data_IF_173622670394
#
_entry.id   IF_173622670394
#
_cell.length_a   1.000
_cell.length_b   1.000
_cell.length_c   1.000
_cell.angle_alpha   90.00
_cell.angle_beta   90.00
_cell.angle_gamma   90.00
#
_symmetry.space_group_name_H-M   'P 1'
#
loop_
_entity.id
_entity.type
_entity.pdbx_description
1 polymer ?
#
# COMPACT_ATOMS: atom_id res chain seq x y z
N UNK A 1 3.09 -32.72 -3.83
CA UNK A 1 2.97 -32.09 -2.15
C UNK A 1 1.66 -31.11 -1.94
N UNK A 2 1.22 -31.29 -0.67
CA UNK A 2 -0.38 -30.93 -0.57
C UNK A 2 -0.03 -29.28 -0.26
N UNK A 3 -0.87 -28.53 0.11
CA UNK A 3 -1.37 -26.93 0.34
C UNK A 3 -0.65 -27.18 2.01
N UNK A 4 -1.47 -28.04 2.66
CA UNK A 4 -1.00 -27.62 3.99
C UNK A 4 0.27 -28.60 4.09
N UNK A 5 0.87 -29.56 3.37
CA UNK A 5 2.13 -29.85 3.73
C UNK A 5 3.29 -28.51 3.14
N UNK A 6 3.14 -28.02 2.35
CA UNK A 6 4.09 -27.01 2.15
C UNK A 6 4.20 -25.64 3.30
N UNK A 7 2.97 -25.53 3.64
CA UNK A 7 2.22 -24.56 4.56
C UNK A 7 2.82 -25.13 6.24
N UNK A 8 3.05 -26.26 6.25
CA UNK A 8 3.66 -26.55 7.68
C UNK A 8 5.20 -26.80 7.45
N UNK A 9 6.00 -26.84 6.44
CA UNK A 9 6.64 -26.66 5.86
C UNK A 9 7.71 -25.44 6.43
N UNK A 10 6.87 -24.76 5.78
CA UNK A 10 7.50 -22.80 5.94
C UNK A 10 7.14 -22.64 7.38
N UNK A 11 6.41 -22.85 7.89
CA UNK A 11 5.89 -22.77 9.44
C UNK A 11 7.23 -23.01 9.95
N UNK A 12 7.52 -24.43 10.11
CA UNK A 12 8.61 -25.20 10.81
C UNK A 12 9.79 -24.18 11.26
N UNK A 13 10.35 -23.43 10.42
CA UNK A 13 11.45 -22.38 10.23
C UNK A 13 10.90 -20.85 11.21
N UNK A 14 9.84 -20.74 11.20
CA UNK A 14 8.80 -19.64 11.46
C UNK A 14 7.81 -19.92 12.14
N UNK A 15 7.77 -20.29 13.78
CA UNK A 15 6.59 -21.12 13.99
C UNK A 15 5.98 -19.73 14.82
N UNK A 16 6.34 -18.78 15.04
CA UNK A 16 5.58 -17.96 15.99
C UNK A 16 5.61 -16.04 15.24
N UNK A 17 5.48 -16.57 13.98
CA UNK A 17 5.19 -15.36 12.70
C UNK A 17 4.08 -15.44 12.13
N UNK A 18 3.06 -14.54 13.15
CA UNK A 18 1.78 -15.59 12.78
C UNK A 18 1.20 -14.77 11.62
N UNK A 19 1.53 -13.14 11.35
CA UNK A 19 1.18 -12.83 10.09
C UNK A 19 1.80 -12.73 9.17
N UNK A 20 3.38 -13.50 9.26
CA UNK A 20 3.87 -13.72 7.94
C UNK A 20 3.10 -14.88 7.37
N UNK A 21 2.84 -16.37 8.13
CA UNK A 21 2.28 -17.34 7.96
C UNK A 21 0.77 -17.11 7.82
N UNK A 22 0.17 -16.12 8.02
CA UNK A 22 -1.01 -15.63 7.26
C UNK A 22 -0.70 -15.05 5.62
N UNK A 23 -0.06 -14.24 5.34
CA UNK A 23 0.01 -13.85 4.32
C UNK A 23 0.60 -14.47 2.90
N UNK A 24 1.50 -15.81 3.63
CA UNK A 24 2.17 -17.15 3.07
C UNK A 24 0.66 -17.93 2.80
N UNK A 25 0.05 -18.49 3.46
CA UNK A 25 -1.53 -19.29 3.32
C UNK A 25 -2.25 -18.51 2.87
N UNK A 26 -2.58 -17.35 2.23
CA UNK A 26 -3.75 -16.54 1.85
C UNK A 26 -2.74 -16.45 0.44
N UNK A 27 -2.17 -16.18 -0.30
CA UNK A 27 -0.98 -16.14 -1.45
C UNK A 27 -1.30 -18.06 -1.91
N UNK A 28 -0.59 -18.60 -0.85
CA UNK A 28 -0.41 -20.15 -1.48
C UNK A 28 -1.83 -20.72 -1.75
N UNK A 29 -2.46 -20.57 -1.38
CA UNK A 29 -4.36 -20.70 -1.40
C UNK A 29 -5.04 -20.21 -2.33
N UNK A 30 -4.72 -19.03 -3.02
CA UNK A 30 -4.82 -18.59 -4.43
C UNK A 30 -4.05 -19.26 -5.34
N UNK A 31 -3.26 -19.29 -5.21
CA UNK A 31 -2.26 -19.91 -6.40
C UNK A 31 -2.29 -21.17 -6.37
N UNK A 32 -2.56 -22.05 -5.94
CA UNK A 32 -2.55 -23.31 -5.61
C UNK A 32 -3.07 -24.04 -6.73
N UNK A 33 -4.46 -23.71 -7.61
CA UNK A 33 -5.01 -24.20 -8.60
C UNK A 33 -4.35 -24.03 -9.36
N UNK A 34 -4.16 -22.87 -9.74
CA UNK A 34 -3.54 -22.21 -10.66
C UNK A 34 -1.92 -22.98 -10.80
N UNK A 35 -1.47 -23.55 -9.76
CA UNK A 35 0.33 -24.21 -9.91
C UNK A 35 -0.02 -25.54 -10.16
N UNK A 36 -1.11 -26.59 -10.05
CA UNK A 36 -1.59 -27.77 -10.41
C UNK A 36 -1.86 -27.84 -12.21
N UNK A 37 -2.37 -26.52 -12.45
CA UNK A 37 -2.13 -26.86 -13.76
C UNK A 37 -0.76 -26.14 -15.07
N UNK A 38 -0.36 -25.61 -14.10
CA UNK A 38 1.30 -25.10 -14.71
C UNK A 38 2.15 -25.93 -13.51
N UNK A 39 2.31 -26.83 -13.64
CA UNK A 39 3.84 -27.41 -13.00
C UNK A 39 5.08 -26.99 -12.61
N UNK A 40 5.44 -26.59 -14.48
CA UNK A 40 6.58 -25.83 -14.42
C UNK A 40 6.89 -24.38 -13.17
N UNK A 41 6.11 -24.25 -12.62
CA UNK A 41 6.61 -22.91 -11.29
C UNK A 41 6.42 -24.18 -9.65
N UNK A 42 6.25 -25.19 -10.09
CA UNK A 42 6.86 -26.18 -8.73
C UNK A 42 7.71 -26.62 -9.05
N UNK A 43 8.47 -26.59 -9.64
CA UNK A 43 10.05 -26.86 -10.29
C UNK A 43 11.07 -25.82 -9.83
N UNK A 44 12.37 -26.78 -9.40
CA UNK A 44 13.50 -25.69 -9.00
C UNK A 44 13.16 -25.52 -7.48
N UNK A 45 12.22 -26.53 -6.24
CA UNK A 45 11.75 -25.67 -5.41
C UNK A 45 11.36 -24.08 -5.41
N UNK A 46 10.82 -23.33 -6.31
CA UNK A 46 10.47 -22.36 -6.86
C UNK A 46 10.07 -21.49 -5.43
N UNK A 47 8.94 -22.16 -4.91
CA UNK A 47 8.13 -21.98 -4.03
C UNK A 47 8.77 -21.40 -2.45
N UNK A 48 9.52 -22.68 -2.02
CA UNK A 48 10.45 -22.67 -0.80
C UNK A 48 11.19 -21.45 -1.01
N UNK A 49 11.84 -21.04 -2.28
CA UNK A 49 12.83 -20.07 -2.53
C UNK A 49 12.21 -18.76 -2.54
N UNK A 50 11.00 -18.64 -2.56
CA UNK A 50 9.93 -17.59 -3.14
C UNK A 50 9.97 -16.98 -1.65
N UNK A 51 8.93 -18.06 -0.75
CA UNK A 51 8.65 -17.90 0.64
C UNK A 51 10.06 -17.98 1.42
N UNK A 52 11.16 -17.41 1.15
CA UNK A 52 12.53 -17.50 1.97
C UNK A 52 13.12 -16.06 1.35
N UNK A 53 13.14 -14.76 2.67
CA UNK A 53 13.47 -13.98 1.98
C UNK A 53 15.14 -14.00 1.53
N UNK A 54 15.86 -13.17 0.30
CA UNK A 54 16.75 -13.62 -0.17
C UNK A 54 17.98 -13.16 0.90
N UNK A 55 17.63 -11.74 1.89
CA UNK A 55 18.26 -11.07 3.23
C UNK A 55 17.43 -10.20 3.99
N UNK A 56 17.89 -10.94 5.23
CA UNK A 56 17.09 -10.01 6.35
C UNK A 56 18.12 -9.42 7.26
N UNK A 57 18.11 -8.03 7.45
CA UNK A 57 19.27 -7.11 8.38
C UNK A 57 18.24 -6.98 9.38
N UNK A 58 18.67 -7.38 10.53
CA UNK A 58 18.25 -6.76 11.79
C UNK A 58 19.72 -5.95 12.84
N UNK A 59 19.27 -5.13 13.46
CA UNK A 59 19.97 -4.21 13.62
C UNK A 59 20.05 -3.22 14.89
N UNK A 60 20.52 -3.17 15.72
CA UNK A 60 20.24 -1.77 16.83
C UNK A 60 20.70 -0.44 16.69
N UNK A 61 19.82 0.31 17.19
CA UNK A 61 19.88 1.70 16.98
C UNK A 61 20.15 2.28 17.99
N UNK A 62 20.98 3.24 18.39
CA UNK A 62 21.43 4.17 19.91
C UNK A 62 21.33 5.64 19.43
N UNK A 63 20.53 5.72 20.44
CA UNK A 63 20.07 7.75 19.81
C UNK A 63 20.06 8.22 21.34
N UNK A 64 20.00 9.74 21.66
CA UNK A 64 20.04 10.85 22.67
C UNK A 64 18.50 11.27 22.43
N UNK A 65 17.68 11.10 23.42
CA UNK A 65 16.40 11.73 23.35
C UNK A 65 16.72 13.26 24.15
N UNK A 66 15.80 14.19 24.41
CA UNK A 66 15.86 15.67 24.08
C UNK A 66 16.56 15.70 25.97
N UNK A 67 16.14 14.92 26.74
CA UNK A 67 16.63 14.90 28.23
C UNK A 67 17.94 14.06 28.43
N UNK A 68 18.78 14.18 27.35
CA UNK A 68 20.17 13.60 27.33
C UNK A 68 20.35 11.94 27.63
N UNK A 69 19.14 11.40 27.65
CA UNK A 69 18.91 9.80 28.01
C UNK A 69 19.07 8.89 26.44
N UNK A 70 20.19 7.86 26.95
CA UNK A 70 20.19 7.16 26.01
C UNK A 70 19.20 6.14 25.78
N UNK A 71 18.45 6.07 24.28
CA UNK A 71 17.46 5.51 24.27
C UNK A 71 17.87 3.98 23.51
N UNK A 72 17.49 2.88 23.08
CA UNK A 72 17.99 1.79 22.52
C UNK A 72 16.53 1.19 21.78
N UNK A 73 16.32 1.06 20.35
CA UNK A 73 15.19 0.41 19.48
C UNK A 73 16.35 -0.34 18.77
N UNK A 74 15.00 -1.24 17.84
CA UNK A 74 15.56 -2.41 17.20
C UNK A 74 15.41 -2.13 15.65
N UNK A 75 15.92 -2.38 14.36
CA UNK A 75 15.81 -1.81 13.52
C UNK A 75 15.64 -2.87 12.21
N UNK A 76 15.19 -3.13 11.17
CA UNK A 76 15.21 -4.33 10.39
C UNK A 76 15.12 -3.61 8.87
N UNK A 77 15.64 -4.04 8.16
CA UNK A 77 15.75 -4.72 6.57
C UNK A 77 15.51 -5.63 6.09
N UNK A 78 14.37 -6.17 5.64
CA UNK A 78 14.14 -7.47 5.06
C UNK A 78 13.93 -6.70 3.48
N UNK A 79 15.15 -7.20 2.66
CA UNK A 79 15.33 -7.52 1.60
C UNK A 79 14.62 -8.59 0.70
N UNK A 80 13.60 -8.67 0.25
CA UNK A 80 12.45 -10.05 0.34
C UNK A 80 13.02 -10.69 -1.02
N UNK A 81 12.92 -9.77 -1.97
CA UNK A 81 12.99 -10.65 -3.69
C UNK A 81 13.90 -9.61 -4.79
N UNK A 82 14.77 -9.85 -5.03
CA UNK A 82 15.20 -9.01 -6.21
C UNK A 82 15.47 -9.33 -8.03
N UNK A 83 14.50 -10.73 -7.75
CA UNK A 83 14.47 -11.06 -9.37
C UNK A 83 14.14 -10.12 -10.62
N UNK A 84 13.27 -8.73 -9.99
CA UNK A 84 12.66 -8.16 -11.24
C UNK A 84 13.24 -6.60 -11.52
N UNK A 85 14.15 -6.24 -10.18
CA UNK A 85 14.34 -4.91 -9.85
C UNK A 85 15.51 -5.10 -8.32
N UNK A 86 16.00 -3.88 -7.77
CA UNK A 86 16.10 -3.66 -6.67
C UNK A 86 15.05 -3.85 -5.91
N UNK A 87 15.15 -3.66 -4.42
CA UNK A 87 14.81 -4.12 -3.30
C UNK A 87 13.91 -2.73 -3.12
N UNK A 88 12.23 -2.89 -3.25
CA UNK A 88 11.66 -1.67 -2.94
C UNK A 88 10.69 -1.83 -2.10
N UNK A 89 10.43 -1.08 -1.33
CA UNK A 89 9.61 -0.86 -0.12
C UNK A 89 9.67 -0.12 1.17
N UNK A 90 8.49 0.55 1.68
CA UNK A 90 8.92 1.65 3.09
C UNK A 90 9.38 1.11 3.86
N UNK A 91 9.51 1.86 5.06
CA UNK A 91 10.38 2.07 5.89
C UNK A 91 9.10 2.58 7.08
N UNK A 92 8.71 1.62 8.32
CA UNK A 92 7.68 1.74 8.97
C UNK A 92 8.19 1.83 10.70
N UNK A 93 7.61 3.39 11.22
CA UNK A 93 7.96 3.45 12.61
C UNK A 93 6.76 3.32 12.99
N UNK A 94 6.89 2.09 14.40
CA UNK A 94 5.66 1.99 15.08
C UNK A 94 5.98 0.88 16.28
N UNK A 95 5.66 1.37 17.41
CA UNK A 95 5.72 0.17 18.68
C UNK A 95 5.40 -1.26 18.65
N UNK A 96 4.94 -1.14 17.68
CA UNK A 96 4.87 -3.02 17.08
C UNK A 96 5.36 -3.60 16.22
N UNK A 97 5.95 -2.96 15.67
CA UNK A 97 6.77 -3.53 14.59
C UNK A 97 7.57 -4.44 14.91
N UNK A 98 7.96 -5.66 14.51
CA UNK A 98 8.76 -6.91 14.13
C UNK A 98 9.00 -7.64 13.31
N UNK A 99 9.89 -8.46 13.16
CA UNK A 99 10.36 -9.42 11.89
C UNK A 99 9.10 -9.67 10.87
N UNK A 100 8.25 -10.50 12.05
CA UNK A 100 6.97 -11.55 11.15
C UNK A 100 5.98 -10.26 10.52
N UNK A 101 5.80 -9.02 11.05
CA UNK A 101 5.29 -8.02 10.12
C UNK A 101 6.14 -7.59 9.26
N UNK A 102 7.40 -7.61 9.35
CA UNK A 102 7.82 -6.80 7.89
C UNK A 102 8.01 -8.17 6.84
N UNK A 103 8.22 -9.13 7.54
CA UNK A 103 8.43 -10.45 6.48
C UNK A 103 6.98 -10.65 5.54
N UNK A 104 5.90 -10.21 6.40
CA UNK A 104 4.57 -10.37 5.77
C UNK A 104 4.19 -9.01 4.53
N UNK A 105 4.88 -7.61 5.06
CA UNK A 105 4.92 -6.58 4.40
C UNK A 105 5.28 -6.66 3.33
N UNK A 106 6.44 -7.31 3.10
CA UNK A 106 7.87 -7.21 2.19
C UNK A 106 7.61 -8.74 1.37
N UNK A 107 6.62 -9.55 1.56
CA UNK A 107 6.24 -10.68 0.75
C UNK A 107 5.18 -9.94 -0.51
N UNK A 108 3.93 -9.30 0.32
CA UNK A 108 2.92 -8.87 -0.37
C UNK A 108 3.59 -7.84 -1.31
N UNK A 109 4.38 -6.36 -0.73
CA UNK A 109 5.31 -5.90 -1.24
C UNK A 109 5.92 -6.50 -2.85
N UNK A 110 6.69 -7.79 -2.55
CA UNK A 110 7.25 -8.46 -4.08
C UNK A 110 5.60 -8.68 -4.84
N UNK A 111 5.26 -8.99 -5.00
CA UNK A 111 4.10 -9.20 -6.00
C UNK A 111 3.18 -8.20 -6.11
N UNK A 112 2.39 -7.08 -5.10
CA UNK A 112 2.26 -5.47 -5.43
C UNK A 112 3.27 -4.76 -6.67
N UNK A 113 4.54 -4.82 -6.12
CA UNK A 113 5.96 -3.96 -7.29
C UNK A 113 5.46 -4.92 -8.16
N UNK A 114 5.26 -6.20 -8.75
CA UNK A 114 6.06 -7.17 -9.89
C UNK A 114 4.26 -6.49 -10.58
N UNK A 115 2.92 -6.10 -10.49
CA UNK A 115 1.81 -5.48 -10.65
C UNK A 115 2.25 -4.52 -11.48
N UNK A 116 2.83 -3.61 -10.78
CA UNK A 116 3.21 -2.26 -11.46
C UNK A 116 3.81 -2.13 -13.04
N UNK A 117 4.29 -3.48 -13.34
CA UNK A 117 5.21 -3.60 -14.80
C UNK A 117 6.27 -3.17 -14.77
N UNK A 118 6.74 -1.86 -13.56
CA UNK A 118 8.08 -1.29 -13.69
C UNK A 118 9.16 -2.24 -13.06
N UNK A 119 10.55 -2.59 -13.44
CA UNK A 119 11.29 -2.86 -12.19
C UNK A 119 11.37 -2.96 -11.36
N UNK A 120 10.85 -3.23 -10.22
CA UNK A 120 11.18 -3.49 -9.09
C UNK A 120 11.09 -4.59 -8.22
N UNK A 121 11.62 -4.99 -7.62
CA UNK A 121 12.03 -6.17 -6.74
C UNK A 121 11.35 -5.84 -5.38
N UNK A 122 10.73 -6.64 -4.55
CA UNK A 122 9.87 -6.37 -2.77
C UNK A 122 10.89 -6.09 -1.76
N UNK A 123 11.00 -5.30 -1.23
CA UNK A 123 11.22 -5.37 0.64
C UNK A 123 10.51 -4.34 1.46
N UNK A 124 10.99 -4.46 2.86
CA UNK A 124 10.06 -4.15 3.74
C UNK A 124 11.35 -3.15 4.92
N UNK A 125 11.29 -2.77 5.24
CA UNK A 125 11.98 -2.39 6.83
C UNK A 125 11.23 -1.70 7.28
N UNK A 126 12.00 -1.18 8.76
CA UNK A 126 11.55 -0.55 10.28
C UNK A 126 11.69 -0.37 11.35
N UNK A 127 11.84 -0.05 12.40
CA UNK A 127 12.25 0.10 13.46
C UNK A 127 10.32 -0.18 14.79
N UNK A 128 10.63 -0.46 15.84
CA UNK A 128 10.00 -0.55 16.67
C UNK A 128 10.12 1.01 17.81
N UNK A 129 10.93 1.71 16.86
CA UNK A 129 10.80 3.25 17.81
C UNK A 129 9.47 3.82 17.42
N UNK A 130 8.83 4.24 18.82
CA UNK A 130 7.18 5.05 18.25
C UNK A 130 7.70 6.61 18.16
N UNK A 131 7.32 7.25 16.93
CA UNK A 131 7.35 8.50 16.87
C UNK A 131 6.29 9.89 17.47
N UNK A 132 5.91 9.19 17.73
CA UNK A 132 4.33 9.47 19.22
C UNK A 132 5.23 9.95 20.08
N UNK A 133 4.44 11.83 20.12
CA UNK A 133 5.51 12.39 21.41
C UNK A 133 6.83 12.73 21.38
N UNK A 134 7.66 12.39 20.04
CA UNK A 134 8.74 12.71 19.79
C UNK A 134 8.78 14.35 19.17
N UNK A 135 10.35 15.51 19.56
CA UNK A 135 10.67 16.02 18.68
C UNK A 135 11.04 16.05 17.83
N UNK A 136 10.97 16.85 17.14
CA UNK A 136 11.77 16.90 15.67
C UNK A 136 13.59 16.80 15.70
N UNK A 137 14.23 17.06 16.57
CA UNK A 137 15.03 16.89 17.18
C UNK A 137 15.57 15.52 17.12
N UNK A 138 14.20 14.51 17.86
CA UNK A 138 14.68 13.28 18.29
C UNK A 138 14.61 12.91 16.97
N UNK A 139 13.22 12.51 16.57
CA UNK A 139 12.89 11.88 14.95
C UNK A 139 14.33 12.00 14.15
N UNK A 140 14.85 13.35 14.25
CA UNK A 140 16.17 13.54 13.13
C UNK A 140 16.88 12.90 13.76
N UNK A 141 17.76 13.02 15.46
CA UNK A 141 18.61 12.11 15.55
C UNK A 141 18.52 10.51 15.54
N UNK A 142 16.91 10.00 15.53
CA UNK A 142 16.82 8.77 15.64
C UNK A 142 16.87 8.31 13.94
N UNK A 143 16.73 9.27 12.89
CA UNK A 143 16.68 8.66 11.50
C UNK A 143 18.13 8.62 10.99
N UNK A 144 19.09 9.79 11.76
CA UNK A 144 20.36 9.25 11.66
C UNK A 144 21.24 8.14 12.32
N UNK A 145 21.24 7.80 13.30
CA UNK A 145 21.46 7.02 14.04
C UNK A 145 21.45 5.48 13.57
N UNK A 146 19.94 5.11 12.99
CA UNK A 146 19.21 4.23 12.51
C UNK A 146 20.13 3.79 10.71
N UNK A 147 20.44 5.09 9.98
CA UNK A 147 20.98 5.26 8.83
C UNK A 147 22.89 5.39 8.55
N UNK A 148 22.80 5.38 9.77
CA UNK A 148 24.33 4.88 10.26
C UNK A 148 25.21 3.23 9.97
N UNK A 149 23.86 2.88 9.88
CA UNK A 149 24.06 1.22 9.73
C UNK A 149 23.26 0.84 8.79
N UNK A 150 21.90 1.57 8.59
CA UNK A 150 21.35 1.27 7.28
C UNK A 150 22.01 1.79 5.39
N UNK A 151 22.84 2.54 5.62
CA UNK A 151 23.65 3.02 4.57
C UNK A 151 24.12 2.34 3.60
N UNK A 152 24.47 0.97 4.19
CA UNK A 152 25.70 0.34 3.57
C UNK A 152 25.01 -0.89 3.11
N UNK A 153 23.82 -1.02 3.16
CA UNK A 153 22.60 -1.90 2.90
C UNK A 153 22.03 -1.38 1.54
N UNK A 154 21.82 -0.16 1.31
CA UNK A 154 21.01 0.63 0.50
C UNK A 154 22.10 0.96 -0.76
N UNK A 155 21.19 0.90 -1.98
CA UNK A 155 21.79 1.57 -3.06
C UNK A 155 20.49 1.81 -4.28
N UNK A 156 20.70 2.86 -5.53
CA UNK A 156 19.98 2.91 -6.33
C UNK A 156 19.52 1.98 -7.56
N UNK A 157 20.48 0.88 -7.23
CA UNK A 157 20.41 -0.52 -8.16
C UNK A 157 20.57 -1.50 -6.75
N UNK A 158 20.47 -1.48 -5.40
CA UNK A 158 19.87 -2.78 -4.78
C UNK A 158 18.97 -2.37 -4.01
N UNK A 159 18.74 -1.34 -3.29
CA UNK A 159 17.63 -1.49 -1.85
C UNK A 159 17.03 0.14 -2.08
N UNK A 160 15.78 0.52 -2.09
CA UNK A 160 15.13 1.96 -2.42
C UNK A 160 14.32 1.87 -1.55
N UNK A 161 14.14 2.24 -0.06
CA UNK A 161 13.20 2.65 0.69
C UNK A 161 12.09 3.79 0.94
N UNK A 162 11.14 3.72 1.19
CA UNK A 162 9.85 4.61 1.04
C UNK A 162 9.92 4.97 2.32
N UNK A 163 8.57 5.89 2.81
CA UNK A 163 7.92 5.88 3.66
C UNK A 163 6.48 5.01 3.39
N UNK A 164 6.40 4.99 5.60
CA UNK A 164 4.86 4.39 5.77
C UNK A 164 4.62 4.78 6.57
N UNK A 165 3.59 4.30 7.50
CA UNK A 165 3.31 4.64 9.15
C UNK A 165 4.77 4.45 9.61
N UNK A 166 4.56 5.92 10.14
CA UNK A 166 5.56 6.72 11.51
C UNK A 166 6.50 7.33 10.46
N UNK A 167 6.60 7.19 9.28
CA UNK A 167 8.23 7.65 8.31
C UNK A 167 7.23 8.57 7.04
N UNK A 168 6.91 9.42 7.54
CA UNK A 168 6.27 10.45 6.10
C UNK A 168 7.68 11.39 5.30
N UNK A 169 7.33 12.04 4.84
CA UNK A 169 8.32 13.16 3.88
C UNK A 169 9.71 13.97 4.70
N UNK A 170 9.10 14.29 6.40
CA UNK A 170 10.28 14.53 7.17
C UNK A 170 10.96 13.45 7.85
N UNK A 171 10.69 12.30 7.86
CA UNK A 171 11.74 11.02 8.12
C UNK A 171 12.44 10.68 7.12
N UNK A 172 11.68 10.85 5.44
CA UNK A 172 12.43 10.20 4.48
C UNK A 172 13.73 11.02 4.04
N UNK A 173 13.21 13.12 4.33
CA UNK A 173 14.43 13.91 4.34
C UNK A 173 15.28 13.76 4.92
N UNK A 174 15.32 13.46 6.50
CA UNK A 174 16.46 13.21 7.62
C UNK A 174 17.46 12.10 6.93
N UNK A 175 16.52 10.72 6.62
CA UNK A 175 17.13 9.53 6.07
C UNK A 175 17.84 9.71 4.59
N UNK A 176 17.35 9.96 3.82
CA UNK A 176 17.91 10.63 2.57
C UNK A 176 19.28 11.58 2.65
N UNK A 177 19.04 12.64 4.04
CA UNK A 177 20.10 13.57 4.40
C UNK A 177 21.23 12.84 4.46
N UNK A 178 21.32 11.65 5.53
CA UNK A 178 22.37 11.08 6.51
C UNK A 178 22.65 10.13 5.03
N UNK A 179 21.95 9.20 4.11
CA UNK A 179 22.15 8.73 3.19
C UNK A 179 23.45 9.22 2.10
N UNK A 180 23.10 10.43 1.61
CA UNK A 180 24.06 11.32 1.01
C UNK A 180 25.29 11.65 1.47
N UNK A 181 25.14 12.14 2.97
CA UNK A 181 26.44 12.83 3.67
C UNK A 181 27.48 11.13 3.55
N UNK A 182 26.42 10.39 4.46
CA UNK A 182 27.69 9.13 4.54
C UNK A 182 28.10 8.02 3.31
N UNK A 183 27.44 8.33 2.43
CA UNK A 183 27.77 7.50 1.03
C UNK A 183 28.57 8.25 0.04
N UNK A 184 28.59 9.76 0.19
CA UNK A 184 28.66 10.89 -0.51
C UNK A 184 28.64 10.64 -2.09
N UNK A 185 27.07 10.15 -2.44
CA UNK A 185 26.27 9.86 -3.57
C UNK A 185 25.12 10.68 -3.66
N UNK A 186 24.61 11.04 -4.89
CA UNK A 186 23.43 11.98 -4.81
C UNK A 186 22.36 11.07 -5.63
N UNK A 187 22.31 10.02 -5.58
CA UNK A 187 21.68 8.99 -6.50
C UNK A 187 20.29 8.80 -5.70
N UNK A 188 19.31 8.47 -6.45
CA UNK A 188 17.82 7.80 -6.16
C UNK A 188 18.22 6.64 -4.97
N UNK A 189 18.13 6.83 -3.77
CA UNK A 189 18.01 5.83 -3.16
C UNK A 189 17.07 5.57 -1.83
N UNK A 190 16.39 7.06 -1.24
CA UNK A 190 14.73 6.73 -1.41
C UNK A 190 14.11 7.39 -2.43
N UNK A 191 12.46 7.34 -2.34
CA UNK A 191 11.32 7.21 -2.93
C UNK A 191 10.94 8.43 -1.93
N UNK A 192 9.64 9.30 -2.27
CA UNK A 192 9.21 10.24 -1.40
C UNK A 192 9.96 11.52 -0.98
N UNK A 193 10.72 11.61 -1.59
CA UNK A 193 11.42 13.15 -1.09
C UNK A 193 10.69 14.10 -1.65
N UNK A 194 10.95 15.23 -0.79
CA UNK A 194 10.46 16.38 -1.58
C UNK A 194 10.79 17.20 -2.56
N UNK A 195 10.32 17.62 -3.35
CA UNK A 195 10.22 18.48 -4.76
C UNK A 195 11.95 19.20 -5.04
N UNK A 196 12.56 19.67 -4.16
CA UNK A 196 13.25 20.66 -4.05
C UNK A 196 14.60 19.71 -4.00
N UNK A 197 14.57 18.24 -3.57
CA UNK A 197 15.22 17.52 -3.65
C UNK A 197 15.51 16.01 -4.64
N UNK A 198 14.73 16.27 -5.28
CA UNK A 198 14.19 14.95 -6.18
C UNK A 198 13.46 14.51 -6.31
N UNK A 199 11.96 14.98 -5.30
CA UNK A 199 10.55 14.41 -5.09
C UNK A 199 9.79 14.44 -6.90
N UNK A 200 8.81 13.51 -6.62
CA UNK A 200 8.15 13.55 -7.89
C UNK A 200 6.69 14.23 -7.54
N UNK A 201 6.37 15.35 -8.78
CA UNK A 201 4.81 15.42 -8.58
C UNK A 201 3.81 14.08 -8.87
N UNK A 202 2.73 14.26 -8.12
CA UNK A 202 1.89 13.42 -8.18
C UNK A 202 1.67 12.57 -7.20
N UNK A 203 2.98 12.59 -6.41
CA UNK A 203 3.38 11.43 -5.27
C UNK A 203 2.40 11.59 -4.23
N UNK A 204 1.73 12.44 -3.29
CA UNK A 204 1.03 12.41 -2.58
C UNK A 204 -0.46 12.24 -3.33
N UNK A 205 -0.70 12.28 -4.34
CA UNK A 205 -2.04 11.80 -4.91
C UNK A 205 -1.87 10.46 -5.21
N UNK A 206 -0.86 9.89 -5.63
CA UNK A 206 -0.87 8.69 -6.62
C UNK A 206 -1.43 7.40 -5.90
N UNK A 207 -1.60 7.02 -4.47
CA UNK A 207 -2.65 6.16 -3.90
C UNK A 207 -3.99 6.17 -4.02
N UNK A 208 -4.43 7.86 -3.58
CA UNK A 208 -6.07 7.83 -4.27
C UNK A 208 -5.95 7.83 -5.50
N UNK A 209 -5.46 8.72 -6.61
CA UNK A 209 -5.78 8.56 -7.73
C UNK A 209 -5.96 7.26 -8.43
N UNK A 210 -4.72 6.05 -8.31
CA UNK A 210 -4.50 5.10 -8.29
C UNK A 210 -5.80 4.15 -8.14
N UNK A 211 -6.19 4.14 -6.76
CA UNK A 211 -7.74 3.74 -6.48
C UNK A 211 -8.48 3.62 -7.53
N UNK A 212 -8.71 5.18 -7.69
CA UNK A 212 -10.14 5.61 -8.25
C UNK A 212 -9.58 5.65 -9.77
N UNK A 213 -8.45 5.25 -10.65
CA UNK A 213 -8.10 4.44 -12.14
C UNK A 213 -8.71 3.22 -11.90
N UNK A 214 -7.99 2.16 -11.10
CA UNK A 214 -8.20 1.34 -11.47
C UNK A 214 -9.73 0.60 -10.85
N UNK A 215 -10.46 1.32 -9.86
CA UNK A 215 -11.99 1.24 -9.85
C UNK A 215 -12.65 1.56 -10.77
N UNK A 216 -12.12 2.81 -11.80
CA UNK A 216 -13.16 2.86 -12.99
C UNK A 216 -12.78 2.18 -14.51
N UNK A 217 -11.80 1.25 -14.03
CA UNK A 217 -11.36 0.44 -15.11
C UNK A 217 -12.16 -0.97 -14.87
N UNK A 218 -12.51 -1.07 -13.31
CA UNK A 218 -12.87 -2.24 -13.07
C UNK A 218 -14.64 -2.07 -13.05
N UNK A 219 -15.08 -1.17 -13.36
CA UNK A 219 -16.36 -0.92 -13.16
C UNK A 219 -16.91 -0.73 -14.74
N UNK A 220 -15.94 -0.18 -15.52
CA UNK A 220 -16.19 0.08 -17.14
C UNK A 220 -16.50 -1.44 -17.60
N UNK A 221 -15.54 -2.42 -17.09
CA UNK A 221 -15.68 -3.96 -18.05
C UNK A 221 -16.63 -4.54 -17.17
N UNK A 222 -17.63 -4.03 -16.30
CA UNK A 222 -18.95 -4.62 -15.76
C UNK A 222 -20.27 -3.30 -16.54
N UNK A 223 -19.98 -2.44 -17.37
CA UNK A 223 -21.11 -1.62 -17.78
C UNK A 223 -21.11 -0.44 -16.46
N UNK A 224 -20.58 -0.41 -15.83
CA UNK A 224 -20.82 0.49 -14.78
C UNK A 224 -19.56 1.58 -14.71
N UNK A 225 -19.59 2.81 -14.13
CA UNK A 225 -18.34 4.12 -14.11
C UNK A 225 -19.24 4.54 -12.34
N UNK A 226 -17.60 5.44 -12.30
CA UNK A 226 -17.93 6.58 -11.76
C UNK A 226 -19.40 7.32 -11.25
N UNK A 227 -19.47 8.26 -12.67
CA UNK A 227 -20.86 8.91 -12.91
C UNK A 227 -22.01 8.99 -12.21
N UNK A 228 -22.54 9.59 -11.27
CA UNK A 228 -23.56 9.87 -10.64
C UNK A 228 -23.64 8.82 -9.41
N UNK A 229 -22.58 7.60 -9.22
CA UNK A 229 -22.62 6.79 -8.04
C UNK A 229 -22.17 7.83 -6.78
N UNK A 230 -23.02 7.07 -5.80
CA UNK A 230 -22.96 7.52 -4.39
C UNK A 230 -21.77 6.79 -3.64
N UNK A 231 -20.67 7.24 -3.68
CA UNK A 231 -19.66 7.00 -3.01
C UNK A 231 -19.11 6.98 -1.45
N UNK A 232 -18.55 6.00 -0.17
CA UNK A 232 -18.57 6.23 0.88
C UNK A 232 -16.46 6.04 0.41
N UNK A 233 -16.30 7.05 1.29
CA UNK A 233 -14.79 6.73 1.46
C UNK A 233 -14.29 6.70 3.14
N UNK A 234 -13.73 5.52 3.79
CA UNK A 234 -13.34 5.85 4.70
C UNK A 234 -12.15 6.32 5.28
N UNK A 235 -11.43 7.07 5.88
CA UNK A 235 -10.18 8.11 6.28
C UNK A 235 -10.33 9.09 6.01
N UNK A 236 -9.59 10.24 6.10
CA UNK A 236 -9.12 11.49 5.88
C UNK A 236 -8.06 12.05 5.73
N UNK A 237 -6.89 10.83 5.39
CA UNK A 237 -5.56 10.84 5.33
C UNK A 237 -5.35 11.25 3.72
N UNK A 238 -3.97 11.23 3.74
CA UNK A 238 -3.97 11.29 2.11
C UNK A 238 -4.05 10.68 0.59
N UNK A 239 -4.54 9.24 1.48
CA UNK A 239 -5.42 8.22 0.09
C UNK A 239 -6.18 8.95 0.19
N UNK A 240 -7.54 9.06 1.43
CA UNK A 240 -8.85 9.50 1.32
C UNK A 240 -9.01 10.82 0.66
N UNK A 241 -8.48 11.64 1.13
CA UNK A 241 -8.47 13.00 0.18
C UNK A 241 -8.16 12.92 -1.49
N UNK A 242 -7.14 12.47 -1.94
CA UNK A 242 -6.92 12.11 -3.44
C UNK A 242 -8.19 11.31 -3.63
N UNK A 243 -8.34 10.46 -3.20
CA UNK A 243 -9.44 9.46 -3.59
C UNK A 243 -10.96 10.12 -3.69
N UNK A 244 -11.01 10.75 -2.62
CA UNK A 244 -12.32 12.00 -3.10
C UNK A 244 -12.18 12.76 -3.99
N UNK A 245 -11.01 13.18 -3.96
CA UNK A 245 -10.75 14.44 -5.21
C UNK A 245 -10.85 13.58 -6.81
N UNK A 246 -10.40 12.94 -6.84
CA UNK A 246 -10.69 11.68 -8.20
C UNK A 246 -11.77 11.13 -8.20
N UNK A 247 -12.90 10.85 -7.32
CA UNK A 247 -13.91 10.33 -7.67
C UNK A 247 -15.19 11.64 -7.96
N UNK A 248 -14.68 12.76 -7.84
CA UNK A 248 -15.27 14.00 -7.71
C UNK A 248 -14.95 14.31 -9.27
N UNK A 249 -13.86 14.00 -9.78
CA UNK A 249 -13.21 14.61 -10.94
C UNK A 249 -14.07 13.37 -12.05
N UNK A 250 -14.47 12.10 -11.47
CA UNK A 250 -15.21 11.40 -12.42
C UNK A 250 -16.31 11.37 -12.02
N UNK A 251 -17.28 12.27 -11.84
CA UNK A 251 -18.82 12.97 -11.61
C UNK A 251 -19.34 12.04 -10.51
N UNK A 252 -18.95 11.51 -9.79
CA UNK A 252 -19.31 10.52 -8.44
C UNK A 252 -19.68 11.65 -7.79
N UNK A 253 -20.67 11.36 -6.90
CA UNK A 253 -20.91 12.16 -5.63
C UNK A 253 -20.41 11.50 -4.07
N UNK A 254 -19.13 11.76 -3.79
CA UNK A 254 -18.70 11.37 -2.78
C UNK A 254 -19.16 11.79 -1.43
N UNK A 255 -19.94 11.12 -0.29
CA UNK A 255 -20.88 11.45 0.47
C UNK A 255 -19.77 11.03 1.95
N UNK A 256 -18.94 10.61 2.21
CA UNK A 256 -18.36 10.37 3.74
C UNK A 256 -16.98 11.03 3.70
N UNK A 257 -16.19 11.29 4.97
CA UNK A 257 -14.77 10.85 4.89
C UNK A 257 -15.14 10.28 6.73
N UNK A 258 -13.88 9.71 7.17
CA UNK A 258 -13.74 9.76 8.87
C UNK A 258 -12.28 9.80 9.24
N UNK A 259 -12.30 9.53 10.78
CA UNK A 259 -11.03 9.63 10.96
C UNK A 259 -11.14 8.95 12.62
N UNK A 260 -10.28 8.59 13.34
CA UNK A 260 -10.66 7.60 14.45
C UNK A 260 -11.50 8.04 15.46
N UNK A 261 -12.38 9.21 15.10
CA UNK A 261 -13.35 9.75 15.81
C UNK A 261 -14.42 9.97 15.44
N UNK A 262 -14.88 8.90 14.43
CA UNK A 262 -16.05 8.92 13.65
C UNK A 262 -16.40 9.38 12.27
N UNK A 263 -17.17 9.69 12.01
CA UNK A 263 -17.43 10.04 10.03
C UNK A 263 -18.29 10.86 9.80
N UNK A 264 -18.23 11.99 8.95
CA UNK A 264 -18.80 12.92 8.38
C UNK A 264 -19.35 12.35 7.36
N UNK A 265 -20.90 13.14 7.01
CA UNK A 265 -21.98 12.58 6.27
C UNK A 265 -22.59 13.79 5.72
N UNK A 266 -22.38 14.07 4.05
CA UNK A 266 -22.38 14.94 3.09
C UNK A 266 -23.76 14.35 2.33
N UNK A 267 -24.49 14.50 2.27
CA UNK A 267 -25.89 13.80 1.45
C UNK A 267 -25.48 14.67 -0.06
N UNK A 268 -25.51 16.03 0.00
CA UNK A 268 -25.16 16.78 -1.06
C UNK A 268 -23.93 16.07 -2.66
N UNK A 269 -22.72 15.83 -1.29
CA UNK A 269 -21.08 15.67 -2.02
C UNK A 269 -20.37 16.43 -1.60
N UNK A 270 -18.95 15.88 -1.40
CA UNK A 270 -17.82 17.07 -1.29
C UNK A 270 -18.15 17.76 -2.73
N UNK A 271 -17.22 19.40 -2.67
CA UNK A 271 -16.96 19.84 -3.87
C UNK A 271 -15.65 20.12 -3.39
N UNK A 272 -14.61 20.87 -4.64
CA UNK A 272 -13.33 21.20 -4.51
C UNK A 272 -13.02 22.08 -3.05
N UNK A 273 -13.71 22.97 -2.59
CA UNK A 273 -13.69 24.10 -1.58
C UNK A 273 -13.60 23.56 -0.32
N UNK A 274 -15.19 22.30 -0.69
CA UNK A 274 -15.13 21.57 1.32
C UNK A 274 -13.79 20.53 0.98
N UNK A 275 -13.52 19.74 0.06
CA UNK A 275 -12.42 18.96 0.14
C UNK A 275 -11.16 20.06 0.53
N UNK A 276 -11.10 21.12 -0.14
CA UNK A 276 -9.56 21.56 -0.03
C UNK A 276 -9.79 22.15 1.94
N UNK A 277 -10.83 22.56 2.24
CA UNK A 277 -11.01 22.93 3.66
C UNK A 277 -10.89 21.51 4.75
N UNK A 278 -11.91 20.35 4.12
CA UNK A 278 -10.74 19.24 4.85
C UNK A 278 -9.26 18.94 4.97
N UNK A 279 -8.59 19.26 3.95
CA UNK A 279 -7.28 18.82 3.44
C UNK A 279 -6.39 19.90 4.68
N UNK A 280 -7.02 21.05 4.72
CA UNK A 280 -6.64 22.36 5.80
C UNK A 280 -6.53 21.76 7.28
N UNK A 281 -7.57 21.01 7.52
CA UNK A 281 -8.08 20.61 8.69
C UNK A 281 -6.82 19.54 9.07
N UNK A 282 -6.98 19.00 8.40
CA UNK A 282 -6.45 17.29 8.31
C UNK A 282 -4.46 17.56 8.20
N UNK A 283 -3.99 18.87 7.54
CA UNK A 283 -2.48 19.08 7.54
C UNK A 283 -2.57 19.44 9.15
N UNK A 284 -3.19 19.27 10.06
CA UNK A 284 -2.93 19.64 11.88
C UNK A 284 -2.70 17.97 12.44
N UNK A 285 -2.11 17.86 13.04
CA UNK A 285 -2.12 16.61 13.67
C UNK A 285 -3.42 16.53 14.42
N UNK A 286 -3.40 17.42 14.59
CA UNK A 286 -4.73 17.52 15.70
C UNK A 286 -6.11 17.53 15.20
N UNK A 287 -5.81 17.85 13.69
CA UNK A 287 -7.33 18.45 12.92
C UNK A 287 -8.13 17.28 12.94
N UNK A 288 -9.44 17.09 13.65
CA UNK A 288 -10.92 16.05 13.79
C UNK A 288 -11.75 16.34 12.19
N UNK A 289 -12.26 15.24 11.86
CA UNK A 289 -13.49 15.43 11.10
C UNK A 289 -14.28 16.27 11.53
N UNK A 290 -15.08 16.10 13.34
CA UNK A 290 -15.96 17.37 13.64
C UNK A 290 -16.01 18.13 13.27
N UNK A 291 -14.51 18.51 13.72
CA UNK A 291 -14.39 20.05 13.78
C UNK A 291 -14.88 20.98 12.11
N UNK A 292 -14.37 19.70 10.47
CA UNK A 292 -14.83 20.26 9.59
C UNK A 292 -16.84 19.83 9.57
N UNK A 293 -17.04 19.09 10.26
CA UNK A 293 -18.81 18.61 9.42
C UNK A 293 -19.31 19.94 10.69
N UNK A 294 -18.67 20.40 11.87
CA UNK A 294 -19.26 21.47 12.47
C UNK A 294 -19.29 22.69 11.67
N UNK A 295 -18.43 22.80 10.90
CA UNK A 295 -17.99 24.28 10.16
C UNK A 295 -18.72 24.08 8.73
N UNK A 296 -19.25 22.84 8.23
CA UNK A 296 -20.03 23.07 6.81
C UNK A 296 -21.76 22.61 7.46
N UNK A 297 -22.11 22.56 8.74
CA UNK A 297 -23.25 21.68 9.08
C UNK A 297 -23.57 20.77 8.63
N UNK A 298 -22.70 19.66 8.75
CA UNK A 298 -22.74 18.91 8.29
C UNK A 298 -23.36 17.43 9.27
N UNK A 299 -24.11 16.22 9.05
CA UNK A 299 -23.77 15.15 9.78
C UNK A 299 -22.82 14.29 10.75
N UNK A 300 -22.00 14.41 11.41
CA UNK A 300 -21.54 13.50 12.33
C UNK A 300 -21.82 12.59 13.01
N UNK A 301 -21.38 11.58 12.45
CA UNK A 301 -21.46 10.20 13.11
C UNK A 301 -20.19 9.67 14.17
N UNK A 302 -20.44 10.30 15.40
CA UNK A 302 -19.45 9.90 16.70
C UNK A 302 -19.39 8.28 16.58
N UNK A 303 -17.98 8.34 16.46
CA UNK A 303 -17.61 6.67 17.29
C UNK A 303 -17.80 5.97 15.61
N UNK A 304 -18.69 6.46 14.93
CA UNK A 304 -19.50 5.14 13.77
C UNK A 304 -18.12 5.25 12.40
N UNK A 305 -18.27 4.14 11.72
CA UNK A 305 -17.68 3.97 10.64
C UNK A 305 -18.73 4.37 9.36
N UNK A 306 -18.03 4.68 8.39
CA UNK A 306 -18.53 5.24 7.06
C UNK A 306 -20.34 4.22 6.33
N UNK A 307 -19.73 2.84 6.78
CA UNK A 307 -20.44 1.26 6.31
C UNK A 307 -21.89 1.49 6.89
N UNK A 308 -22.54 1.78 7.46
CA UNK A 308 -23.97 2.22 7.84
C UNK A 308 -24.98 3.25 6.57
N UNK A 309 -23.89 4.23 6.05
CA UNK A 309 -24.97 4.72 5.00
C UNK A 309 -24.65 3.81 3.53
N UNK A 310 -25.79 4.45 2.69
CA UNK A 310 -26.29 3.58 1.77
C UNK A 310 -25.69 4.28 0.45
N UNK A 311 -24.89 3.14 -0.56
CA UNK A 311 -23.59 3.90 -1.36
C UNK A 311 -23.77 2.76 -2.33
N UNK A 312 -23.64 3.11 -3.90
CA UNK A 312 -23.01 2.20 -4.74
C UNK A 312 -21.49 1.92 -4.60
N UNK A 313 -20.38 2.38 -4.38
CA UNK A 313 -19.02 2.17 -4.19
C UNK A 313 -18.61 2.69 -2.81
N UNK A 314 -18.11 1.84 -2.03
CA UNK A 314 -17.02 1.42 -0.66
C UNK A 314 -15.57 1.79 -1.41
N UNK A 315 -15.21 2.83 -0.53
CA UNK A 315 -13.35 2.85 -0.60
C UNK A 315 -13.19 2.92 0.50
N UNK A 316 -12.61 1.92 1.16
CA UNK A 316 -11.82 1.88 2.55
C UNK A 316 -10.21 2.27 2.21
N UNK A 317 -10.20 3.73 2.98
CA UNK A 317 -9.06 3.85 2.46
C UNK A 317 -8.06 4.70 4.32
N UNK A 318 -9.01 4.08 5.28
CA UNK A 318 -7.99 4.51 6.45
C UNK A 318 -7.04 3.88 7.44
N UNK A 319 -7.94 2.16 7.49
CA UNK A 319 -6.47 1.15 8.13
C UNK A 319 -6.72 -0.15 8.08
N UNK A 320 -5.99 -1.48 8.78
CA UNK A 320 -6.00 -2.36 8.49
C UNK A 320 -7.02 -2.98 9.11
N UNK A 321 -8.08 -4.20 8.63
CA UNK A 321 -9.19 -4.54 9.13
C UNK A 321 -10.54 -3.58 9.30
N UNK A 322 -10.79 -2.58 8.83
CA UNK A 322 -11.98 -1.21 9.50
C UNK A 322 -13.10 -1.88 8.22
N UNK A 323 -13.28 -2.77 7.57
CA UNK A 323 -14.54 -2.84 6.91
C UNK A 323 -14.50 -4.69 7.30
N UNK A 324 -15.75 -5.10 8.25
CA UNK A 324 -15.70 -6.54 8.81
C UNK A 324 -16.99 -7.08 8.28
N UNK A 325 -17.38 -8.23 8.86
CA UNK A 325 -18.30 -8.85 8.22
C UNK A 325 -19.80 -8.24 8.36
N UNK A 326 -19.54 -7.58 9.44
CA UNK A 326 -21.51 -6.99 10.00
C UNK A 326 -21.30 -5.52 8.80
N UNK A 327 -20.25 -5.12 8.60
CA UNK A 327 -20.06 -4.02 7.78
C UNK A 327 -20.30 -4.46 6.34
N UNK A 328 -19.93 -5.11 5.57
CA UNK A 328 -20.08 -5.93 4.55
C UNK A 328 -21.58 -6.09 4.65
N UNK A 329 -22.22 -6.99 5.43
CA UNK A 329 -23.89 -7.40 5.29
C UNK A 329 -24.55 -5.74 5.08
N UNK A 330 -24.11 -5.18 6.17
CA UNK A 330 -24.74 -3.73 5.68
C UNK A 330 -24.88 -3.38 4.33
N UNK A 331 -23.25 -3.16 4.00
CA UNK A 331 -23.55 -2.51 2.66
C UNK A 331 -24.19 -3.68 1.27
N UNK A 332 -24.08 -4.84 1.42
CA UNK A 332 -24.72 -5.66 0.73
C UNK A 332 -26.11 -5.14 0.51
N UNK A 333 -26.99 -5.15 1.91
CA UNK A 333 -28.09 -5.00 2.25
C UNK A 333 -28.45 -3.68 1.31
N UNK A 334 -27.60 -2.89 1.36
CA UNK A 334 -27.74 -1.56 0.96
C UNK A 334 -27.53 -1.34 -0.35
N UNK A 335 -27.35 -2.36 -1.41
CA UNK A 335 -27.25 -2.99 -2.62
C UNK A 335 -25.89 -1.84 -3.35
N UNK A 336 -24.48 -2.14 -2.42
CA UNK A 336 -23.17 -1.66 -2.98
C UNK A 336 -22.78 -2.98 -4.45
N UNK A 337 -21.93 -1.62 -5.11
CA UNK A 337 -22.01 -2.79 -6.43
C UNK A 337 -20.67 -2.81 -6.51
N UNK A 338 -19.67 -2.10 -5.70
CA UNK A 338 -18.18 -2.25 -6.16
C UNK A 338 -17.23 -1.89 -4.11
N UNK A 339 -16.47 -2.70 -4.13
CA UNK A 339 -15.57 -2.29 -3.11
C UNK A 339 -14.68 -2.22 -3.48
N UNK A 340 -13.68 -1.28 -3.08
CA UNK A 340 -11.92 -1.26 -3.47
C UNK A 340 -11.09 -0.24 -2.54
N UNK A 341 -10.05 -1.57 -2.37
CA UNK A 341 -9.02 -0.90 -1.32
C UNK A 341 -8.40 -0.04 -1.23
N UNK A 342 -8.15 1.23 -0.49
CA UNK A 342 -7.01 2.19 -0.80
C UNK A 342 -6.12 2.19 0.03
N UNK A 343 -6.66 1.33 1.75
CA UNK A 343 -5.61 0.97 2.60
C UNK A 343 -5.16 -0.41 2.25
N UNK A 344 -3.92 -0.76 2.78
CA UNK A 344 -3.19 -2.09 2.94
C UNK A 344 -4.20 -3.05 3.85
N UNK A 345 -4.83 -4.17 3.23
CA UNK A 345 -6.22 -4.97 3.99
C UNK A 345 -7.32 -4.40 4.86
N UNK A 346 -7.92 -3.46 4.49
CA UNK A 346 -8.66 -3.02 4.74
C UNK A 346 -10.28 -4.00 5.18
N UNK A 347 -10.22 -4.63 4.57
CA UNK A 347 -11.53 -5.86 4.63
C UNK A 347 -11.18 -7.02 5.58
N UNK A 348 -11.95 -7.59 5.91
CA UNK A 348 -11.42 -9.19 6.62
C UNK A 348 -11.63 -10.47 5.29
N UNK A 349 -10.61 -10.93 5.66
CA UNK A 349 -11.50 -12.78 4.84
C UNK A 349 -12.74 -12.41 4.91
N UNK A 350 -13.66 -12.95 5.68
CA UNK A 350 -14.58 -13.40 5.64
C UNK A 350 -15.68 -12.50 5.20
N UNK A 351 -15.19 -11.13 5.20
CA UNK A 351 -15.77 -10.19 5.04
C UNK A 351 -15.98 -10.06 3.01
N UNK A 352 -14.40 -10.27 2.96
CA UNK A 352 -14.10 -10.21 1.20
C UNK A 352 -15.28 -11.76 0.76
N UNK A 353 -14.82 -12.69 1.38
CA UNK A 353 -15.77 -13.61 0.74
C UNK A 353 -17.16 -13.27 0.63
N UNK A 354 -17.85 -12.63 1.28
CA UNK A 354 -19.21 -11.83 1.21
C UNK A 354 -19.64 -11.55 -0.01
N UNK A 355 -18.73 -10.37 0.19
CA UNK A 355 -18.38 -9.61 -1.21
C UNK A 355 -18.53 -10.50 -2.70
N UNK A 356 -17.46 -11.40 -2.52
CA UNK A 356 -17.50 -12.23 -3.59
C UNK A 356 -18.57 -12.92 -3.74
N UNK A 357 -19.23 -13.83 -2.68
CA UNK A 357 -20.35 -14.69 -3.18
C UNK A 357 -21.66 -14.02 -3.26
N UNK A 358 -21.68 -12.72 -2.80
CA UNK A 358 -22.86 -11.72 -3.20
C UNK A 358 -22.77 -11.06 -4.63
N UNK A 359 -21.56 -11.34 -5.45
CA UNK A 359 -21.48 -11.19 -6.80
C UNK A 359 -20.91 -9.17 -6.60
N UNK A 360 -20.70 -8.42 -5.60
CA UNK A 360 -19.60 -7.37 -5.63
C UNK A 360 -19.03 -7.60 -6.12
N UNK A 361 -18.76 -6.30 -6.87
CA UNK A 361 -17.04 -6.00 -7.22
C UNK A 361 -16.51 -5.88 -6.81
N UNK A 362 -15.12 -6.93 -6.42
CA UNK A 362 -14.24 -6.72 -5.16
C UNK A 362 -13.06 -6.59 -5.86
N UNK A 363 -12.16 -5.09 -5.51
CA UNK A 363 -10.56 -4.80 -6.08
C UNK A 363 -9.88 -4.64 -4.75
N UNK A 364 -9.02 -6.03 -4.62
CA UNK A 364 -7.61 -5.83 -3.75
C UNK A 364 -7.04 -4.76 -3.27
N UNK A 365 -6.31 -4.55 -2.13
CA UNK A 365 -5.39 -3.58 -2.52
C UNK A 365 -4.26 -3.37 -2.36
N UNK A 366 -3.64 -4.73 -2.90
CA UNK A 366 -2.39 -5.17 -3.60
C UNK A 366 -2.67 -4.67 -5.18
N UNK A 367 -3.66 -4.66 -6.00
CA UNK A 367 -4.05 -4.09 -7.43
C UNK A 367 -4.41 -2.69 -6.97
N UNK A 368 -5.35 -2.56 -6.69
CA UNK A 368 -6.18 -0.43 -6.44
C UNK A 368 -4.86 -0.05 -5.40
N UNK A 369 -4.52 0.16 -4.97
CA UNK A 369 -3.98 0.77 -4.51
C UNK A 369 -2.15 1.25 -4.64
N UNK A 370 -1.93 0.43 -6.29
CA UNK A 370 -0.70 0.42 -6.25
C UNK A 370 -0.15 1.38 -7.22
N UNK A 371 -1.01 2.37 -6.92
CA UNK A 371 -0.55 3.93 -7.61
C UNK A 371 0.40 4.73 -6.87
N UNK A 372 0.41 4.59 -5.40
CA UNK A 372 1.95 4.99 -4.92
C UNK A 372 3.13 4.19 -4.90
N UNK A 373 3.02 3.10 -5.35
CA UNK A 373 4.41 2.38 -5.55
C UNK A 373 4.90 2.29 -6.93
N UNK A 374 3.87 2.36 -7.87
CA UNK A 374 3.88 2.59 -9.19
C UNK A 374 4.57 4.17 -9.55
N UNK A 375 3.92 5.32 -9.10
CA UNK A 375 4.56 6.71 -8.92
C UNK A 375 5.74 6.76 -7.66
N UNK A 376 6.41 6.16 -7.19
CA UNK A 376 8.07 5.98 -6.56
C UNK A 376 8.48 5.13 -7.78
N UNK A 377 8.26 4.26 -8.27
CA UNK A 377 8.95 3.53 -9.19
C UNK A 377 9.10 4.67 -10.50
N UNK A 378 8.16 5.35 -10.52
CA UNK A 378 8.10 6.78 -11.63
C UNK A 378 9.37 7.62 -11.53
N UNK A 379 9.29 8.07 -9.45
CA UNK A 379 10.70 9.15 -8.97
C UNK A 379 11.84 8.46 -9.53
N UNK A 380 11.49 7.17 -9.30
CA UNK A 380 13.42 6.35 -9.75
C UNK A 380 13.80 6.96 -10.70
N UNK A 381 12.97 6.34 -11.99
CA UNK A 381 12.86 6.87 -13.23
C UNK A 381 12.95 8.81 -13.83
N UNK A 382 12.33 9.27 -12.87
CA UNK A 382 12.88 10.58 -13.16
C UNK A 382 14.17 11.21 -13.01
N UNK A 383 14.42 11.12 -11.35
CA UNK A 383 15.92 10.28 -11.17
C UNK A 383 17.42 10.40 -11.55
N UNK A 384 17.06 8.66 -12.22
CA UNK A 384 18.06 8.21 -13.33
C UNK A 384 18.26 9.43 -13.78
N UNK A 385 17.32 9.64 -14.44
CA UNK A 385 16.85 10.29 -15.87
C UNK A 385 17.85 11.68 -15.42
N UNK A 386 17.40 12.04 -14.28
CA UNK A 386 18.03 13.80 -14.12
C UNK A 386 17.21 14.65 -14.88
N UNK A 387 15.70 14.09 -14.82
CA UNK A 387 15.20 15.01 -15.56
C UNK A 387 13.61 15.00 -14.90
N UNK A 388 12.91 15.98 -14.32
CA UNK A 388 11.62 16.11 -13.71
C UNK A 388 10.77 16.17 -14.87
N UNK A 389 9.41 15.39 -14.26
CA UNK A 389 8.69 15.72 -15.40
C UNK A 389 7.42 16.97 -14.72
N UNK A 390 6.82 17.02 -15.69
CA UNK A 390 4.94 17.95 -15.31
C UNK A 390 3.73 16.95 -14.64
N UNK A 391 3.02 17.19 -14.18
CA UNK A 391 2.60 16.43 -13.03
C UNK A 391 1.42 15.97 -13.96
N UNK A 392 1.28 16.09 -15.23
CA UNK A 392 -0.02 16.06 -16.30
C UNK A 392 0.99 14.62 -16.93
N UNK A 393 2.21 14.75 -17.14
CA UNK A 393 2.82 13.16 -17.88
C UNK A 393 3.13 12.14 -16.76
N UNK A 394 3.28 12.52 -15.29
CA UNK A 394 3.54 11.40 -14.02
C UNK A 394 2.17 10.72 -13.99
N UNK A 395 1.02 11.80 -14.00
CA UNK A 395 -0.51 11.37 -13.91
C UNK A 395 -0.99 10.32 -15.50
N UNK A 396 -1.10 10.31 -16.53
CA UNK A 396 -1.00 9.89 -17.05
C UNK A 396 -0.18 8.86 -17.53
N UNK A 397 1.12 8.55 -17.19
CA UNK A 397 2.01 7.63 -16.92
C UNK A 397 0.78 6.35 -15.80
N UNK A 398 1.08 7.25 -14.32
CA UNK A 398 0.15 6.23 -13.22
C UNK A 398 -1.28 5.70 -13.84
N UNK A 399 -1.82 6.30 -14.48
CA UNK A 399 -3.13 6.44 -14.70
C UNK A 399 -2.78 4.93 -15.86
N UNK A 400 -1.64 5.19 -17.04
CA UNK A 400 -1.48 3.65 -17.96
C UNK A 400 -1.10 2.87 -17.12
N UNK A 401 -0.54 2.71 -16.06
CA UNK A 401 -0.10 1.87 -15.10
C UNK A 401 -1.24 1.24 -14.20
N UNK A 402 -1.85 2.03 -14.12
CA UNK A 402 -3.27 1.17 -13.25
C UNK A 402 -4.22 0.55 -14.38
N UNK A 403 -4.22 0.65 -15.45
CA UNK A 403 -5.03 0.37 -16.58
C UNK A 403 -4.17 -1.06 -16.99
N UNK A 404 -2.90 -1.07 -16.84
CA UNK A 404 -2.05 -2.02 -17.07
C UNK A 404 -2.18 -3.32 -16.26
N UNK A 405 -2.11 -2.88 -14.66
CA UNK A 405 -2.77 -3.40 -13.53
C UNK A 405 -3.94 -4.52 -13.63
N UNK A 406 -4.78 -3.61 -14.14
CA UNK A 406 -5.94 -4.04 -14.47
C UNK A 406 -6.27 -5.18 -15.55
N UNK A 407 -5.51 -4.66 -16.63
CA UNK A 407 -5.52 -6.06 -17.63
C UNK A 407 -5.02 -7.64 -17.13
N UNK A 408 -3.60 -7.41 -16.24
CA UNK A 408 -3.43 -8.01 -15.80
C UNK A 408 -3.85 -9.56 -15.11
N UNK A 409 -4.90 -8.14 -14.00
CA UNK A 409 -5.82 -9.09 -13.19
C UNK A 409 -6.88 -9.35 -13.89
N UNK A 410 -7.36 -9.24 -14.90
CA UNK A 410 -8.34 -9.50 -15.80
C UNK A 410 -7.88 -10.47 -16.51
N UNK A 411 -6.49 -11.04 -16.89
CA UNK A 411 -6.07 -12.25 -17.77
C UNK A 411 -6.37 -13.56 -16.43
N UNK A 412 -5.58 -13.63 -15.43
CA UNK A 412 -5.80 -14.33 -14.66
C UNK A 412 -6.80 -14.19 -13.72
N UNK A 413 -8.21 -13.73 -13.99
CA UNK A 413 -9.25 -13.60 -12.75
C UNK A 413 -10.27 -14.54 -13.38
N UNK A 414 -10.29 -15.44 -13.74
CA UNK A 414 -11.30 -16.04 -14.12
C UNK A 414 -12.41 -16.14 -15.45
N UNK A 415 -13.35 -15.91 -15.01
CA UNK A 415 -14.59 -15.94 -16.37
C UNK A 415 -14.70 -14.48 -16.60
N UNK A 416 -14.81 -14.56 -17.64
CA UNK A 416 -15.09 -12.67 -18.52
C UNK A 416 -16.60 -12.20 -18.30
N UNK A 417 -17.36 -12.94 -17.26
CA UNK A 417 -18.55 -12.67 -16.52
C UNK A 417 -18.31 -11.68 -15.52
N UNK A 418 -17.52 -12.41 -14.27
CA UNK A 418 -16.93 -11.91 -13.13
C UNK A 418 -15.71 -12.01 -12.67
N UNK A 419 -14.82 -10.92 -13.05
CA UNK A 419 -13.56 -11.32 -12.70
C UNK A 419 -12.77 -11.26 -11.39
N UNK A 420 -12.50 -12.11 -10.70
CA UNK A 420 -11.75 -12.61 -9.23
C UNK A 420 -10.82 -11.61 -9.49
N UNK A 421 -10.57 -10.69 -8.89
CA UNK A 421 -9.43 -9.62 -8.76
C UNK A 421 -8.04 -10.16 -8.06
N UNK A 422 -9.06 -11.10 -6.66
CA UNK A 422 -7.83 -11.40 -5.47
C UNK A 422 -7.47 -12.43 -6.21
N UNK A 423 -7.75 -13.47 -6.96
CA UNK A 423 -7.08 -14.63 -7.96
C UNK A 423 -6.30 -13.52 -8.95
N UNK A 424 -6.63 -12.78 -9.63
CA UNK A 424 -6.18 -12.14 -11.03
C UNK A 424 -4.63 -11.51 -10.44
N UNK A 425 -5.04 -11.02 -9.47
CA UNK A 425 -3.60 -10.00 -8.83
C UNK A 425 -2.22 -10.56 -7.92
N UNK A 426 -3.15 -11.57 -7.38
CA UNK A 426 -1.91 -12.86 -6.90
C UNK A 426 -1.51 -13.73 -8.06
N UNK A 427 -1.94 -14.41 -8.79
CA UNK A 427 -1.32 -15.02 -10.03
C UNK A 427 -0.52 -14.14 -10.99
N UNK A 428 -0.88 -13.22 -11.36
CA UNK A 428 -0.38 -11.90 -12.07
C UNK A 428 0.99 -11.69 -11.45
N UNK A 429 0.72 -10.98 -10.23
CA UNK A 429 2.22 -10.88 -9.51
C UNK A 429 3.23 -11.88 -9.47
N UNK A 430 2.57 -12.88 -8.79
CA UNK A 430 3.47 -14.32 -9.04
C UNK A 430 4.13 -14.64 -10.27
N UNK A 431 3.43 -14.72 -11.32
CA UNK A 431 4.05 -15.52 -12.74
C UNK A 431 4.98 -14.09 -13.40
N UNK A 432 4.98 -13.62 -13.00
CA UNK A 432 6.19 -12.47 -13.24
C UNK A 432 7.59 -12.55 -12.66
N UNK A 433 7.54 -12.50 -11.20
CA UNK A 433 7.89 -12.90 -10.31
C UNK A 433 8.96 -14.51 -10.82
N UNK A 434 7.90 -15.35 -10.91
CA UNK A 434 8.56 -17.03 -10.59
C UNK A 434 9.03 -17.07 -12.28
N UNK A 435 8.88 -16.20 -13.12
CA UNK A 435 9.60 -16.38 -14.89
C UNK A 435 11.00 -15.93 -14.60
N UNK A 436 10.72 -14.58 -13.87
CA UNK A 436 12.04 -14.10 -13.71
C UNK A 436 12.97 -15.02 -12.89
N UNK A 437 12.39 -15.78 -11.65
CA UNK A 437 13.62 -16.10 -10.58
C UNK A 437 13.64 -17.76 -11.46
N UNK A 438 12.91 -18.39 -12.06
CA UNK A 438 13.31 -19.56 -12.83
C UNK A 438 14.75 -19.33 -13.97
N UNK A 439 14.41 -18.15 -14.77
CA UNK A 439 15.21 -17.51 -15.46
C UNK A 439 16.86 -17.03 -15.25
N UNK A 440 17.02 -17.04 -14.15
CA UNK A 440 17.74 -16.51 -13.16
C UNK A 440 18.44 -17.38 -12.63
N UNK A 441 18.08 -18.65 -12.78
CA UNK A 441 18.90 -19.74 -12.13
C UNK A 441 18.85 -19.69 -10.68
N UNK A 442 19.31 -20.78 -10.05
CA UNK A 442 19.75 -20.95 -8.19
C UNK A 442 20.97 -20.04 -8.23
N UNK A 443 20.32 -18.94 -6.94
CA UNK A 443 21.41 -18.17 -6.66
C UNK A 443 20.82 -17.66 -5.13
#
# INVERSE_FOLDING_TARGET
>A
CSLESFLNHVQKRDPHQTEFAQAVREVMTTLWPFLEQNPRYRHMSLLERLVEPERVIQFRVVWLDDKNQVQVNRAWRVQFNSAIGPYKGGMRFHPSVNLSILKFLGFEQTFKNALTTLPMGGGKGGSDFDPKGKSEGEVMRFCQALMTELYRHLGPDTDVPAGDIGVGGREVGFMAGMMRKLSNNSSCVFTGKGLSFGGSLIRPEATGYGLVYFTEAMLKRHGLGFEGMRVAVSGSGNVAQYAIEKAMAFGARVVTASDSSGTVVDESGFTPEKLARLCEIKASRDGRVADYAREFGLTYLEGQQPWSVPVDIALPCATQNELDVDAARVLIANGVKAVAEGANMPTTIEATDLFLEAGVLFAPGKAANAGGVATSGLEMAQNAARLSWKAEKVDARLHHIMLDIHHACVEYGGDNKHTNYVQGANIAGFVKVADAMLAQGVI
#
